data_IF_708775459692
#
_entry.id   IF_708775459692
#
_cell.length_a   1.000
_cell.length_b   1.000
_cell.length_c   1.000
_cell.angle_alpha   90.00
_cell.angle_beta   90.00
_cell.angle_gamma   90.00
#
_symmetry.space_group_name_H-M   'P 1'
#
loop_
_entity.id
_entity.type
_entity.pdbx_description
1 polymer ?
#
# COMPACT_ATOMS: atom_id res chain seq x y z
N UNK A 1 8.88 -16.18 4.51
CA UNK A 1 6.91 -16.08 4.56
C UNK A 1 7.04 -15.35 2.58
N UNK A 2 6.30 -16.88 1.94
CA UNK A 2 5.74 -16.24 0.57
C UNK A 2 4.78 -15.26 0.86
N UNK A 3 4.80 -14.06 -0.02
CA UNK A 3 3.99 -13.33 0.23
C UNK A 3 3.19 -13.23 -1.28
N UNK A 4 1.94 -13.39 -0.42
CA UNK A 4 0.51 -13.58 -1.21
C UNK A 4 0.27 -12.57 -2.25
N UNK A 5 0.72 -11.97 -3.09
CA UNK A 5 0.31 -10.97 -3.96
C UNK A 5 -0.94 -11.12 -4.57
N UNK A 6 -1.89 -10.45 -4.20
CA UNK A 6 -3.14 -10.25 -5.42
C UNK A 6 -2.77 -8.87 -5.64
N UNK A 7 -3.42 -9.66 -7.49
CA UNK A 7 -3.45 -7.09 -8.18
C UNK A 7 -4.71 -7.45 -8.57
N UNK A 8 -5.46 -6.06 -7.70
CA UNK A 8 -6.86 -5.58 -7.95
C UNK A 8 -7.05 -4.80 -9.39
N UNK A 9 -7.84 -5.02 -10.32
CA UNK A 9 -7.90 -4.78 -12.23
C UNK A 9 -8.43 -3.49 -12.08
N UNK A 10 -9.54 -3.33 -11.43
CA UNK A 10 -10.84 -2.57 -10.89
C UNK A 10 -10.32 -1.10 -10.27
N UNK A 11 -9.02 -0.91 -9.42
CA UNK A 11 -8.15 0.37 -9.26
C UNK A 11 -7.24 0.87 -10.16
N UNK A 12 -7.22 2.31 -10.05
CA UNK A 12 -6.53 2.85 -10.85
C UNK A 12 -5.12 2.75 -10.51
N UNK A 13 -3.88 3.11 -11.47
CA UNK A 13 -2.44 3.19 -11.14
C UNK A 13 -2.42 3.73 -9.95
N UNK A 14 -1.91 2.48 -9.04
CA UNK A 14 -0.87 3.06 -7.95
C UNK A 14 0.43 2.06 -8.18
N UNK A 15 1.41 2.60 -8.38
CA UNK A 15 2.29 1.83 -8.23
C UNK A 15 2.56 1.26 -6.40
N UNK A 16 3.23 0.48 -6.69
CA UNK A 16 3.90 -0.10 -5.09
C UNK A 16 3.09 0.14 -3.57
N UNK A 17 1.67 -0.02 -4.00
CA UNK A 17 0.71 -0.11 -2.91
C UNK A 17 0.89 -1.57 -2.22
N UNK A 18 0.91 -2.01 -1.31
CA UNK A 18 0.97 -2.84 -0.56
C UNK A 18 0.38 -2.81 0.31
N UNK A 19 -0.80 -3.74 0.71
CA UNK A 19 -1.80 -3.79 1.90
C UNK A 19 -2.03 -4.80 2.26
N UNK A 20 -1.85 -4.57 3.48
CA UNK A 20 -1.54 -6.25 4.60
C UNK A 20 -3.13 -6.03 5.31
N UNK A 21 -3.84 -7.21 4.97
CA UNK A 21 -5.16 -7.26 5.91
C UNK A 21 -5.53 -8.36 7.00
N UNK A 22 -6.19 -7.97 7.61
CA UNK A 22 -6.97 -8.85 8.62
C UNK A 22 -6.14 -9.36 9.44
N UNK A 23 -5.68 -9.25 10.58
CA UNK A 23 -4.56 -9.87 11.49
C UNK A 23 -5.88 -10.93 12.64
N UNK A 24 -7.47 -10.57 12.44
CA UNK A 24 -8.34 -11.27 13.05
C UNK A 24 -8.53 -10.90 14.52
N UNK A 25 -8.21 -9.74 14.81
CA UNK A 25 -8.01 -8.71 16.31
C UNK A 25 -10.18 -8.07 16.43
N UNK A 26 -10.41 -8.22 16.08
CA UNK A 26 -11.74 -7.85 15.99
C UNK A 26 -12.02 -5.91 16.24
N UNK A 27 -11.00 -5.31 15.80
CA UNK A 27 -10.79 -3.65 15.73
C UNK A 27 -11.79 -3.19 14.93
N UNK A 28 -11.73 -2.33 14.74
CA UNK A 28 -12.56 -1.22 13.95
C UNK A 28 -12.30 0.16 13.31
N UNK A 29 -10.86 -0.09 13.09
CA UNK A 29 -10.36 1.14 12.89
C UNK A 29 -9.27 0.98 11.95
N UNK A 30 -8.96 1.77 10.51
CA UNK A 30 -8.37 1.65 9.08
C UNK A 30 -7.41 2.22 9.92
N UNK A 31 -5.97 1.60 9.43
CA UNK A 31 -4.83 2.30 9.61
C UNK A 31 -4.05 2.79 7.73
N UNK A 32 -3.75 3.94 8.05
CA UNK A 32 -2.80 4.54 6.59
C UNK A 32 -1.47 4.67 7.15
N UNK A 33 -0.33 3.96 6.49
CA UNK A 33 0.97 4.47 6.62
C UNK A 33 1.53 4.84 5.38
N UNK A 34 2.03 6.53 5.47
CA UNK A 34 2.44 7.10 4.29
C UNK A 34 4.19 6.92 4.10
N UNK A 35 4.62 6.84 3.53
CA UNK A 35 6.11 6.75 3.02
C UNK A 35 6.44 7.92 2.68
N UNK A 36 7.06 9.40 2.67
CA UNK A 36 6.90 10.49 2.04
C UNK A 36 7.61 11.64 2.42
N UNK A 37 8.65 12.29 1.97
CA UNK A 37 9.52 13.23 2.00
C UNK A 37 9.05 14.42 1.54
N UNK A 38 8.08 14.69 0.78
CA UNK A 38 7.93 16.06 -0.10
C UNK A 38 6.35 16.37 -0.29
N UNK A 39 5.89 17.78 -0.61
CA UNK A 39 4.93 18.49 -0.64
C UNK A 39 4.19 17.95 -1.49
N UNK A 40 4.38 17.09 -2.67
CA UNK A 40 3.45 16.35 -3.48
C UNK A 40 2.21 15.17 -2.70
N UNK A 41 2.51 14.67 -1.36
CA UNK A 41 1.46 13.93 -0.84
C UNK A 41 0.61 14.76 -0.50
N UNK A 42 0.55 15.87 -0.07
CA UNK A 42 0.17 17.06 0.51
C UNK A 42 -1.42 17.24 0.14
N UNK A 43 -1.13 17.87 -1.34
CA UNK A 43 -2.57 18.32 -1.70
C UNK A 43 -3.42 16.80 -2.09
N UNK A 44 -3.03 15.66 -1.99
CA UNK A 44 -3.49 14.73 -2.57
C UNK A 44 -4.62 13.71 -1.48
N UNK A 45 -3.85 13.88 0.03
CA UNK A 45 -4.71 13.58 0.95
C UNK A 45 -5.52 14.71 1.19
N UNK A 46 -5.73 15.87 0.89
CA UNK A 46 -6.45 16.80 1.09
C UNK A 46 -8.10 16.70 0.60
N UNK A 47 -7.39 16.29 -0.87
CA UNK A 47 -8.75 15.82 -1.94
C UNK A 47 -9.58 15.11 -2.28
N UNK A 48 -9.16 13.68 -1.78
CA UNK A 48 -10.04 12.45 -2.73
C UNK A 48 -9.49 11.16 -2.13
N UNK A 49 -9.26 10.49 -0.70
CA UNK A 49 -8.59 9.36 -0.45
C UNK A 49 -9.46 8.69 0.74
N UNK A 50 -9.64 9.70 2.12
CA UNK A 50 -9.73 9.07 3.00
C UNK A 50 -11.27 9.61 3.79
N UNK A 51 -12.33 8.64 4.81
CA UNK A 51 -13.14 9.49 5.30
C UNK A 51 -12.42 9.58 6.63
N UNK A 52 -13.54 9.78 7.80
CA UNK A 52 -12.77 10.35 9.14
C UNK A 52 -12.36 9.02 9.63
N UNK A 53 -12.33 7.54 9.19
CA UNK A 53 -12.23 6.87 10.03
C UNK A 53 -10.21 5.97 10.07
N UNK A 54 -9.99 6.78 9.11
CA UNK A 54 -8.42 6.56 8.39
C UNK A 54 -7.49 7.50 9.89
N UNK A 55 -6.50 6.71 10.50
CA UNK A 55 -5.48 6.95 11.03
C UNK A 55 -4.20 6.92 10.41
N UNK A 56 -3.68 8.27 10.20
CA UNK A 56 -2.85 8.45 9.13
C UNK A 56 -1.26 8.75 9.99
N UNK A 57 -0.50 7.79 9.65
CA UNK A 57 0.74 7.82 9.94
C UNK A 57 2.16 8.34 8.97
N UNK A 58 2.93 9.62 8.88
CA UNK A 58 3.18 10.43 8.31
C UNK A 58 5.04 10.04 9.02
N UNK A 59 5.76 9.45 7.84
CA UNK A 59 6.97 9.65 8.15
C UNK A 59 8.19 10.48 7.34
N UNK A 60 8.84 11.37 7.96
CA UNK A 60 9.30 12.86 7.97
C UNK A 60 11.14 12.56 7.70
N UNK A 61 11.16 12.40 6.60
CA UNK A 61 13.13 12.08 7.06
C UNK A 61 13.83 13.24 6.68
N UNK A 62 13.36 14.66 5.88
CA UNK A 62 13.74 15.58 5.91
C UNK A 62 13.94 16.47 7.34
N UNK A 63 13.26 16.30 8.38
CA UNK A 63 12.68 16.68 9.80
C UNK A 63 12.13 18.16 9.52
N UNK A 64 11.20 17.91 8.46
CA UNK A 64 10.29 19.58 8.02
C UNK A 64 8.76 18.89 8.40
N UNK A 65 8.47 18.86 9.81
CA UNK A 65 6.73 18.40 9.99
C UNK A 65 5.80 19.94 9.95
N UNK A 66 6.75 20.48 9.97
CA UNK A 66 6.06 22.70 10.48
C UNK A 66 5.04 22.46 9.04
N UNK A 67 5.79 22.59 7.43
CA UNK A 67 5.70 22.90 6.48
C UNK A 67 3.97 21.84 6.81
N UNK A 68 3.53 20.68 6.92
CA UNK A 68 2.57 20.30 7.14
C UNK A 68 1.34 20.83 7.51
N UNK A 69 1.80 22.11 8.25
CA UNK A 69 0.77 22.42 9.31
C UNK A 69 0.08 23.22 8.50
N UNK A 70 0.10 23.89 7.24
CA UNK A 70 -1.07 24.11 6.18
C UNK A 70 -1.97 23.16 5.40
N UNK A 71 -1.99 22.30 6.10
CA UNK A 71 -2.89 21.23 5.60
C UNK A 71 -3.81 20.84 6.73
N UNK A 72 -5.10 20.84 6.64
CA UNK A 72 -6.24 20.46 8.15
C UNK A 72 -6.45 18.85 7.99
N UNK A 73 -5.94 18.00 6.98
CA UNK A 73 -6.02 16.60 7.18
C UNK A 73 -4.27 16.48 7.86
N UNK A 74 -3.70 16.99 7.87
CA UNK A 74 -2.22 16.65 8.40
C UNK A 74 -2.34 16.61 9.86
N UNK A 75 -3.12 17.89 10.36
CA UNK A 75 -2.60 18.09 12.28
C UNK A 75 -3.89 16.88 12.66
N UNK A 76 -4.95 16.19 12.03
CA UNK A 76 -5.13 14.91 12.51
C UNK A 76 -3.98 13.53 11.83
N UNK A 77 -3.39 13.91 11.40
CA UNK A 77 -2.53 12.84 11.39
C UNK A 77 -1.27 12.69 12.25
N UNK A 78 -0.48 11.56 12.64
CA UNK A 78 0.78 11.46 13.24
C UNK A 78 1.88 11.62 12.66
N UNK A 79 2.82 12.37 12.88
CA UNK A 79 3.81 12.77 12.37
C UNK A 79 5.17 12.66 13.13
N UNK A 80 5.88 11.32 12.64
CA UNK A 80 7.36 10.55 13.00
C UNK A 80 8.57 11.33 12.06
N UNK A 81 9.27 12.07 12.95
CA UNK A 81 10.58 12.54 12.47
C UNK A 81 11.73 12.11 12.91
N UNK A 82 12.23 11.21 12.46
CA UNK A 82 14.02 10.71 13.25
C UNK A 82 14.72 11.18 11.79
N UNK A 83 15.91 12.39 12.32
CA UNK A 83 16.95 12.39 11.15
C UNK A 83 17.89 11.41 10.86
N UNK A 84 18.38 11.16 10.19
CA UNK A 84 18.93 10.28 9.28
C UNK A 84 18.86 8.42 9.30
N UNK A 85 17.22 8.61 9.28
CA UNK A 85 17.00 6.85 9.34
C UNK A 85 16.59 6.78 8.30
N UNK A 86 16.44 5.04 7.45
CA UNK A 86 15.93 4.18 6.52
C UNK A 86 14.85 3.95 6.62
N UNK A 87 13.79 3.58 5.58
CA UNK A 87 12.36 3.36 5.42
C UNK A 87 12.22 2.18 6.36
N UNK A 88 13.42 1.25 5.86
CA UNK A 88 13.23 0.03 6.85
C UNK A 88 13.61 0.16 8.26
N UNK A 89 13.75 1.51 8.78
CA UNK A 89 14.23 1.55 10.22
C UNK A 89 13.17 1.84 10.77
N UNK A 90 12.21 2.64 10.43
CA UNK A 90 10.56 3.32 10.87
C UNK A 90 9.91 1.82 10.50
N UNK A 91 10.01 1.15 9.53
CA UNK A 91 9.15 -0.29 9.37
C UNK A 91 9.08 -1.22 10.37
N UNK A 92 10.62 -1.66 10.76
CA UNK A 92 10.64 -2.28 11.72
C UNK A 92 10.23 -1.92 12.89
N UNK A 93 10.11 -0.58 13.03
CA UNK A 93 9.33 0.00 14.27
C UNK A 93 7.45 0.20 14.67
N UNK A 94 7.22 0.38 13.16
CA UNK A 94 5.92 0.80 13.72
C UNK A 94 5.54 -0.11 12.66
N UNK A 95 5.40 -1.01 11.99
CA UNK A 95 4.52 -2.02 11.86
C UNK A 95 5.10 -3.38 12.65
N UNK A 96 5.59 -3.13 13.93
CA UNK A 96 5.17 -4.04 14.46
C UNK A 96 3.56 -4.63 15.01
N UNK A 97 3.47 -6.08 15.33
CA UNK A 97 2.46 -6.60 15.46
C UNK A 97 1.73 -5.45 16.80
N UNK A 98 2.40 -5.68 18.29
CA UNK A 98 1.87 -4.94 18.80
C UNK A 98 0.96 -3.40 18.72
N UNK A 99 1.75 -2.61 17.61
CA UNK A 99 1.46 -1.12 17.18
C UNK A 99 0.52 -1.13 16.69
N UNK A 100 0.32 -2.15 15.15
CA UNK A 100 -0.85 -2.62 13.92
C UNK A 100 -2.22 -3.27 14.21
N UNK A 101 -2.17 -4.39 15.75
CA UNK A 101 -3.14 -5.28 15.92
C UNK A 101 -4.61 -4.32 16.07
N UNK A 102 -4.20 -3.19 16.59
CA UNK A 102 -6.03 -2.15 16.68
C UNK A 102 -6.93 -2.04 15.37
N UNK A 103 -6.36 -2.43 14.19
CA UNK A 103 -6.13 -2.29 12.72
C UNK A 103 -6.58 -3.31 11.94
N UNK A 104 -7.78 -3.30 11.21
CA UNK A 104 -8.11 -4.53 10.66
C UNK A 104 -7.35 -4.41 8.88
N UNK A 105 -7.07 -3.41 8.43
CA UNK A 105 -6.11 -2.81 7.07
C UNK A 105 -5.35 -1.91 7.44
N UNK A 106 -4.25 -1.88 7.00
CA UNK A 106 -2.79 -1.57 7.06
C UNK A 106 -2.42 -1.26 5.46
N UNK A 107 -2.80 -0.05 5.08
CA UNK A 107 -1.86 0.78 3.62
C UNK A 107 -0.45 1.24 3.91
N UNK A 108 0.36 0.50 3.12
CA UNK A 108 1.49 1.04 3.25
C UNK A 108 2.00 1.82 2.05
N UNK A 109 1.97 3.02 1.66
CA UNK A 109 2.36 4.15 0.61
C UNK A 109 3.87 4.42 0.23
N UNK A 110 4.05 4.20 -0.87
CA UNK A 110 5.45 4.58 -1.29
C UNK A 110 5.50 6.16 -1.59
N UNK A 111 6.74 6.87 -1.85
CA UNK A 111 6.86 8.53 -2.18
C UNK A 111 6.43 8.73 -3.90
N UNK A 112 6.44 7.79 -4.68
CA UNK A 112 6.69 7.56 -5.87
C UNK A 112 5.04 7.37 -6.61
N UNK A 113 4.07 7.96 -5.90
CA UNK A 113 3.03 6.51 -5.99
C UNK A 113 1.89 7.65 -6.41
N UNK A 114 0.98 7.82 -7.69
CA UNK A 114 0.52 7.86 -8.00
C UNK A 114 -1.31 7.33 -7.73
N UNK A 115 -2.09 7.80 -7.56
CA UNK A 115 -2.84 7.86 -6.40
C UNK A 115 -4.36 8.87 -6.21
N UNK A 116 -4.29 9.87 -7.93
CA UNK A 116 -5.30 10.53 -7.81
C UNK A 116 -6.95 10.08 -8.20
N UNK A 117 -6.72 8.62 -8.41
CA UNK A 117 -8.11 7.78 -8.60
C UNK A 117 -8.06 6.19 -7.81
N UNK A 118 -7.66 6.52 -6.55
CA UNK A 118 -7.45 5.27 -5.05
C UNK A 118 -9.10 5.93 -4.94
N UNK A 119 -9.49 4.58 -5.05
CA UNK A 119 -10.44 4.53 -3.77
C UNK A 119 -10.74 3.59 -3.11
N UNK A 120 -10.79 4.06 -1.78
CA UNK A 120 -9.80 3.04 -0.13
C UNK A 120 -11.34 2.15 0.33
N UNK A 121 -12.22 2.83 -0.51
CA UNK A 121 -13.55 1.92 0.09
C UNK A 121 -13.57 0.84 -0.99
N UNK A 122 -13.66 1.00 -1.71
CA UNK A 122 -13.83 0.30 -2.95
C UNK A 122 -12.54 -1.08 -2.88
N UNK A 123 -11.24 -0.74 -2.38
CA UNK A 123 -10.05 -1.06 -2.29
C UNK A 123 -10.68 -2.47 -1.42
N UNK A 124 -10.88 -1.85 -0.31
CA UNK A 124 -11.46 -2.43 0.90
C UNK A 124 -12.62 -3.45 0.88
N UNK A 125 -13.13 -3.26 -0.01
CA UNK A 125 -14.84 -3.76 -0.78
C UNK A 125 -14.26 -5.09 -1.54
N UNK A 126 -12.88 -5.03 -2.36
CA UNK A 126 -13.05 -5.94 -3.09
C UNK A 126 -11.64 -6.82 -2.11
N UNK A 127 -10.98 -6.86 -1.86
CA UNK A 127 -10.24 -7.61 -0.72
C UNK A 127 -10.95 -7.71 0.13
N UNK A 128 -12.31 -7.69 1.20
CA UNK A 128 -13.17 -9.01 1.50
C UNK A 128 -13.74 -9.61 0.50
N UNK A 129 -14.10 -9.24 -0.19
CA UNK A 129 -14.95 -10.26 -1.10
C UNK A 129 -13.88 -10.94 -1.68
N UNK A 130 -12.52 -10.92 -1.65
CA UNK A 130 -11.46 -11.99 -2.18
C UNK A 130 -10.88 -13.02 -1.00
N UNK A 131 -11.33 -12.28 0.26
CA UNK A 131 -9.97 -12.75 1.25
C UNK A 131 -8.64 -12.64 1.02
N UNK A 132 -8.15 -11.40 0.78
CA UNK A 132 -6.74 -10.98 0.34
C UNK A 132 -6.19 -10.68 1.71
N UNK A 133 -5.10 -11.23 1.82
CA UNK A 133 -4.19 -11.08 2.96
C UNK A 133 -3.53 -10.11 2.51
N UNK A 134 -2.45 -9.85 1.39
CA UNK A 134 -1.88 -8.76 1.19
C UNK A 134 -2.34 -9.05 -0.43
N UNK A 135 -2.09 -7.36 -0.68
CA UNK A 135 -2.79 -6.95 -2.09
C UNK A 135 -2.19 -5.35 -2.70
N UNK A 136 -1.82 -5.31 -3.97
CA UNK A 136 -1.70 -4.23 -4.61
C UNK A 136 -2.99 -3.74 -5.99
N UNK A 137 -2.92 -2.71 -6.35
CA UNK A 137 -3.61 -2.19 -7.41
C UNK A 137 -2.98 -2.53 -8.72
N UNK A 138 -3.90 -2.74 -9.77
CA UNK A 138 -2.87 -3.36 -10.76
C UNK A 138 -2.27 -1.77 -11.86
N UNK A 139 -1.19 -1.91 -12.29
CA UNK A 139 -0.35 -0.98 -12.60
C UNK A 139 -0.90 -1.09 -14.15
N UNK A 140 -0.45 0.27 -14.82
CA UNK A 140 -0.73 0.42 -16.61
C UNK A 140 0.36 -0.20 -16.76
N UNK A 141 -0.42 -1.41 -17.92
CA UNK A 141 0.12 -1.89 -18.87
C UNK A 141 1.09 -1.20 -19.90
N UNK A 142 1.47 -0.19 -19.98
CA UNK A 142 2.13 0.53 -21.03
C UNK A 142 3.48 1.46 -20.82
N UNK A 143 3.65 1.05 -19.31
CA UNK A 143 4.89 2.00 -19.02
C UNK A 143 6.31 1.28 -18.86
N UNK A 144 6.59 0.25 -19.57
CA UNK A 144 7.45 -0.43 -20.32
C UNK A 144 8.42 -1.12 -19.11
N UNK A 145 7.93 -0.59 -17.67
CA UNK A 145 8.74 -1.49 -16.40
C UNK A 145 7.43 -2.29 -15.65
N UNK A 146 6.45 -2.69 -16.42
CA UNK A 146 5.35 -3.47 -15.51
C UNK A 146 5.68 -4.81 -15.52
N UNK A 147 6.10 -5.54 -14.86
CA UNK A 147 5.89 -7.02 -14.31
C UNK A 147 4.24 -7.79 -14.23
N UNK A 148 4.53 -9.02 -15.38
CA UNK A 148 3.33 -9.42 -15.99
C UNK A 148 2.32 -9.37 -14.00
N UNK A 149 3.23 -10.24 -13.41
CA UNK A 149 2.53 -9.53 -11.94
C UNK A 149 1.54 -8.72 -11.51
N UNK A 150 2.02 -7.56 -11.72
CA UNK A 150 1.66 -5.89 -11.16
C UNK A 150 0.46 -5.52 -12.44
N UNK A 151 0.43 -5.91 -13.37
CA UNK A 151 -0.03 -5.34 -14.86
C UNK A 151 -1.35 -5.63 -14.26
N UNK A 152 -2.13 -4.87 -14.98
CA UNK A 152 -3.42 -4.70 -14.98
C UNK A 152 -4.06 -5.22 -16.10
N UNK A 153 -5.09 -6.19 -15.57
CA UNK A 153 -6.21 -7.04 -16.98
C UNK A 153 -7.54 -6.64 -16.64
N UNK A 154 -7.66 -6.26 -17.82
CA UNK A 154 -9.36 -5.69 -18.25
C UNK A 154 -10.29 -6.79 -18.53
N UNK A 155 -10.24 -7.95 -18.02
CA UNK A 155 -10.69 -9.23 -18.38
C UNK A 155 -11.45 -9.83 -17.03
N UNK A 156 -10.64 -9.28 -15.61
CA UNK A 156 -11.06 -9.94 -14.41
C UNK A 156 -10.75 -8.80 -13.43
N UNK A 157 -11.28 -8.46 -12.14
CA UNK A 157 -11.74 -7.91 -11.30
C UNK A 157 -10.41 -8.18 -10.46
N UNK A 158 -9.56 -9.27 -10.13
CA UNK A 158 -8.12 -9.71 -9.32
C UNK A 158 -7.46 -10.56 -9.96
N UNK A 159 -6.46 -11.13 -9.81
CA UNK A 159 -5.67 -11.94 -10.27
C UNK A 159 -4.38 -12.16 -9.23
N UNK A 160 -4.61 -13.53 -9.05
CA UNK A 160 -3.56 -14.29 -8.05
C UNK A 160 -1.90 -15.26 -8.92
N UNK A 161 -2.58 -15.47 -10.05
CA UNK A 161 -1.87 -16.05 -10.82
C UNK A 161 -0.89 -15.60 -12.40
N UNK A 162 0.17 -15.64 -12.47
CA UNK A 162 0.82 -15.50 -13.64
C UNK A 162 1.86 -16.21 -13.90
N UNK A 163 1.63 -16.27 -15.46
CA UNK A 163 2.62 -17.16 -16.05
C UNK A 163 3.72 -15.76 -16.62
N UNK A 164 4.71 -16.09 -16.03
CA UNK A 164 5.73 -15.18 -16.18
C UNK A 164 6.87 -15.63 -17.52
N UNK A 165 7.49 -14.90 -17.92
CA UNK A 165 8.87 -15.71 -19.24
C UNK A 165 9.57 -16.65 -18.33
N UNK A 166 10.07 -17.63 -18.99
CA UNK A 166 10.88 -18.42 -17.98
C UNK A 166 12.47 -18.32 -17.89
N UNK A 167 12.39 -17.05 -18.83
CA UNK A 167 13.79 -16.20 -19.01
C UNK A 167 13.72 -15.19 -18.09
N UNK A 168 12.98 -14.59 -16.98
CA UNK A 168 12.44 -13.52 -16.06
C UNK A 168 12.43 -14.33 -15.02
N UNK A 169 11.89 -15.48 -14.76
CA UNK A 169 11.55 -16.23 -13.86
C UNK A 169 11.93 -17.55 -13.60
N UNK A 170 12.79 -18.13 -13.92
CA UNK A 170 13.39 -19.61 -13.63
C UNK A 170 12.55 -20.04 -12.46
N UNK A 171 12.34 -19.96 -11.30
CA UNK A 171 11.84 -20.54 -10.45
C UNK A 171 10.34 -19.63 -10.16
N UNK A 172 9.25 -20.38 -10.13
CA UNK A 172 7.99 -19.08 -9.72
C UNK A 172 8.07 -19.25 -8.41
N UNK A 173 8.56 -20.06 -7.22
CA UNK A 173 8.13 -19.95 -6.06
C UNK A 173 9.59 -19.54 -5.26
N UNK A 174 10.32 -18.58 -6.00
CA UNK A 174 11.62 -17.75 -5.82
C UNK A 174 11.25 -16.29 -6.04
N UNK A 175 11.68 -15.49 -5.11
CA UNK A 175 11.78 -13.91 -5.19
C UNK A 175 12.26 -13.77 -6.49
N UNK A 176 12.09 -12.75 -7.25
CA UNK A 176 11.20 -12.00 -7.39
C UNK A 176 9.62 -12.11 -7.73
N UNK A 177 9.35 -13.85 -8.23
CA UNK A 177 8.27 -14.46 -9.07
C UNK A 177 7.35 -15.16 -7.98
N UNK A 178 7.84 -15.40 -6.96
CA UNK A 178 7.42 -16.00 -5.79
C UNK A 178 5.57 -15.09 -5.78
N UNK A 179 4.64 -15.78 -6.49
CA UNK A 179 3.37 -15.04 -6.61
C UNK A 179 2.45 -16.25 -5.06
N UNK A 180 1.17 -15.76 -4.83
CA UNK A 180 0.70 -16.79 -3.79
C UNK A 180 0.68 -18.47 -3.71
N UNK A 181 1.11 -18.57 -2.36
CA UNK A 181 1.57 -19.94 -2.08
C UNK A 181 0.91 -20.47 -1.04
N UNK A 182 0.00 -21.26 -1.30
CA UNK A 182 -0.70 -21.88 -0.28
C UNK A 182 -0.08 -22.70 0.65
N UNK A 183 0.33 -22.26 1.88
CA UNK A 183 1.10 -23.39 2.89
C UNK A 183 -0.17 -24.60 3.06
#
# INVERSE_FOLDING_TARGET
MLMEKCVLNHLDDCSSTLIITHLGWGAAELWLIFWGIWVEISFFVDGYIFSEDFTILLFHYDGQTTEWDEFEWSKRAIHVSVRRQTKWWYAKRFLHPDIVAPYDYIFIWDEDLGVEHFNAEEYIRLVRKYGLEISQPGLEPNKGLTWQMTKRRGDREVHKEIEEKPVWCPNPHLPPCAAYEKL
#
